data_IF_362185592564
#
_entry.id   IF_362185592564
#
_cell.length_a   1.000
_cell.length_b   1.000
_cell.length_c   1.000
_cell.angle_alpha   90.00
_cell.angle_beta   90.00
_cell.angle_gamma   90.00
#
_symmetry.space_group_name_H-M   'P 1'
#
loop_
_entity.id
_entity.type
_entity.pdbx_description
1 polymer ?
#
# COMPACT_ATOMS: atom_id res chain seq x y z
N UNK A 1 -7.77 47.16 14.67
CA UNK A 1 -7.39 46.41 13.62
C UNK A 1 -6.92 45.22 13.85
N UNK A 2 -7.84 44.49 14.28
CA UNK A 2 -7.69 42.91 15.37
C UNK A 2 -7.72 41.81 13.96
N UNK A 3 -6.43 41.51 13.67
CA UNK A 3 -6.08 40.46 13.07
C UNK A 3 -6.18 38.95 13.98
N UNK A 4 -7.24 38.64 14.11
CA UNK A 4 -7.58 37.07 14.16
C UNK A 4 -6.33 36.38 13.24
N UNK A 5 -5.54 36.12 13.99
CA UNK A 5 -4.54 34.77 13.24
C UNK A 5 -5.03 33.89 13.70
N UNK A 6 -5.99 33.38 12.46
CA UNK A 6 -6.65 31.80 12.97
C UNK A 6 -5.46 31.19 12.24
N UNK A 7 -4.78 30.77 13.45
CA UNK A 7 -3.84 29.62 13.10
C UNK A 7 -4.82 28.34 12.75
N UNK A 8 -4.53 27.79 11.48
CA UNK A 8 -5.27 26.36 11.12
C UNK A 8 -4.54 25.22 12.06
N UNK A 9 -5.52 24.93 12.97
CA UNK A 9 -5.27 23.30 14.31
C UNK A 9 -5.78 22.66 13.38
N UNK A 10 -5.19 22.57 12.33
CA UNK A 10 -5.23 21.14 11.57
C UNK A 10 -4.23 19.84 11.97
N UNK A 11 -4.50 19.43 13.65
CA UNK A 11 -4.24 18.00 13.87
C UNK A 11 -4.91 17.22 12.76
N UNK A 12 -4.53 16.54 12.03
CA UNK A 12 -5.27 15.40 11.32
C UNK A 12 -4.15 14.01 11.79
N UNK A 13 -4.58 13.82 12.55
CA UNK A 13 -4.34 11.93 12.50
C UNK A 13 -5.04 11.28 11.41
N UNK A 14 -4.60 12.00 9.96
CA UNK A 14 -5.22 11.78 9.07
C UNK A 14 -5.03 10.05 9.08
N UNK A 15 -5.85 9.02 8.66
CA UNK A 15 -5.33 7.56 7.82
C UNK A 15 -5.75 8.23 6.92
N UNK A 16 -5.03 7.85 5.98
CA UNK A 16 -4.81 8.11 4.56
C UNK A 16 -4.86 7.09 3.70
N UNK A 17 -6.21 6.57 3.19
CA UNK A 17 -6.79 5.38 2.07
C UNK A 17 -5.48 4.93 1.07
N UNK A 18 -4.54 4.65 0.51
CA UNK A 18 -3.61 3.90 -0.16
C UNK A 18 -4.59 3.60 -1.51
N UNK A 19 -4.85 4.26 -2.22
CA UNK A 19 -5.65 3.09 -3.66
C UNK A 19 -4.42 3.18 -4.62
N UNK A 20 -3.06 3.98 -4.20
CA UNK A 20 -2.00 3.78 -5.41
C UNK A 20 -0.69 3.32 -4.52
N UNK A 21 -0.07 2.40 -4.50
CA UNK A 21 1.16 1.97 -3.86
C UNK A 21 2.48 2.62 -4.61
N UNK A 22 2.29 3.30 -5.35
CA UNK A 22 3.61 4.03 -5.70
C UNK A 22 3.40 5.59 -4.80
N UNK A 23 2.34 5.52 -3.69
CA UNK A 23 2.32 6.89 -2.99
C UNK A 23 3.24 6.60 -2.02
N UNK A 24 3.70 5.25 -1.50
CA UNK A 24 4.16 4.56 -0.59
C UNK A 24 5.57 4.51 -0.81
N UNK A 25 6.44 5.21 0.39
CA UNK A 25 8.12 5.22 0.64
C UNK A 25 8.35 4.25 1.61
N UNK A 26 9.89 3.99 1.41
CA UNK A 26 10.42 3.18 2.30
C UNK A 26 10.46 4.17 4.15
N UNK A 27 10.09 3.40 5.05
CA UNK A 27 9.53 4.07 6.29
C UNK A 27 8.38 4.46 6.42
N UNK A 28 7.72 4.42 5.74
CA UNK A 28 6.05 4.84 6.26
C UNK A 28 5.63 3.75 6.88
N UNK A 29 4.29 4.37 7.62
CA UNK A 29 3.62 3.27 8.05
C UNK A 29 2.19 2.87 7.65
N UNK A 30 2.01 1.54 7.70
CA UNK A 30 0.81 1.26 7.19
C UNK A 30 0.07 0.23 7.89
N UNK A 31 -1.33 0.23 7.82
CA UNK A 31 -2.40 -0.68 8.10
C UNK A 31 -3.16 -0.88 7.33
N UNK A 32 -3.12 -2.51 7.29
CA UNK A 32 -4.35 -3.22 6.65
C UNK A 32 -4.68 -4.48 6.98
N UNK A 33 -5.69 -5.06 6.39
CA UNK A 33 -6.75 -6.20 6.78
C UNK A 33 -7.43 -5.58 7.89
N UNK A 34 -7.94 -5.13 8.42
CA UNK A 34 -8.43 -4.49 9.55
C UNK A 34 -7.77 -5.30 10.97
N UNK A 35 -5.91 -4.46 10.76
CA UNK A 35 -5.13 -5.17 12.19
C UNK A 35 -5.06 -4.03 12.79
N UNK A 36 -5.24 -4.77 13.80
CA UNK A 36 -5.21 -3.57 15.34
C UNK A 36 -3.38 -3.06 14.98
N UNK A 37 -2.02 -3.78 14.22
CA UNK A 37 -0.46 -3.40 14.60
C UNK A 37 -0.61 -2.84 13.06
N UNK A 38 0.47 -2.17 13.07
CA UNK A 38 1.09 -0.87 12.08
C UNK A 38 2.12 -2.13 11.58
N UNK A 39 2.26 -1.67 10.38
CA UNK A 39 3.11 -1.98 9.66
C UNK A 39 4.08 -1.27 8.77
N UNK A 40 5.64 -1.07 8.85
CA UNK A 40 6.34 -0.42 8.12
C UNK A 40 6.99 -1.13 6.47
N UNK A 41 7.05 0.04 5.98
CA UNK A 41 7.17 -0.23 4.36
C UNK A 41 8.72 -0.35 4.30
N UNK A 42 9.34 -1.42 4.35
CA UNK A 42 10.74 -1.70 4.19
C UNK A 42 11.13 -2.04 3.30
N UNK A 43 10.81 -1.84 1.89
CA UNK A 43 11.11 -1.80 0.67
C UNK A 43 9.84 -1.27 -0.65
N UNK A 44 10.22 -0.56 -1.46
CA UNK A 44 9.17 -0.11 -2.45
C UNK A 44 10.32 -0.39 -3.65
N UNK A 45 9.48 -1.00 -4.82
CA UNK A 45 9.72 -1.66 -6.33
C UNK A 45 8.58 -1.54 -7.03
N UNK A 46 8.96 -2.03 -8.22
CA UNK A 46 7.97 -2.41 -9.36
C UNK A 46 8.07 -4.00 -9.85
N UNK A 47 6.94 -4.48 -10.29
CA UNK A 47 7.40 -5.84 -11.09
C UNK A 47 6.55 -5.73 -12.70
N UNK A 48 7.10 -6.72 -13.21
CA UNK A 48 7.17 -7.12 -14.30
C UNK A 48 6.02 -8.15 -14.61
N UNK A 49 4.74 -7.62 -15.31
CA UNK A 49 3.78 -8.89 -15.31
C UNK A 49 3.51 -9.07 -17.21
N UNK A 50 3.71 -10.16 -17.57
CA UNK A 50 3.81 -10.45 -18.86
C UNK A 50 2.42 -12.04 -19.45
N UNK A 51 1.75 -11.39 -20.32
CA UNK A 51 1.00 -12.46 -20.36
C UNK A 51 1.39 -12.85 -22.33
N UNK A 52 1.90 -13.47 -22.12
CA UNK A 52 2.21 -14.24 -23.08
C UNK A 52 1.11 -14.68 -24.40
N UNK A 53 -0.32 -14.95 -24.00
CA UNK A 53 -1.13 -14.69 -24.81
C UNK A 53 -1.60 -13.63 -25.68
N UNK A 54 -1.56 -12.37 -25.26
CA UNK A 54 -1.99 -10.86 -25.87
C UNK A 54 -0.10 -10.49 -26.16
N UNK A 55 0.87 -10.87 -25.90
CA UNK A 55 2.14 -10.26 -26.19
C UNK A 55 2.17 -9.19 -25.63
N UNK A 56 1.49 -9.00 -24.17
CA UNK A 56 1.10 -7.87 -23.28
C UNK A 56 2.39 -8.08 -22.26
N UNK A 57 2.85 -6.76 -21.98
CA UNK A 57 3.82 -6.37 -20.62
C UNK A 57 3.17 -5.26 -19.89
N UNK A 58 3.05 -5.32 -18.57
CA UNK A 58 2.85 -4.28 -17.51
C UNK A 58 3.58 -4.15 -16.36
N UNK A 59 4.07 -3.19 -15.87
CA UNK A 59 4.67 -2.85 -15.01
C UNK A 59 3.99 -2.64 -14.06
N UNK A 60 4.00 -2.90 -12.80
CA UNK A 60 2.90 -2.72 -11.39
C UNK A 60 3.89 -2.60 -10.39
N UNK A 61 3.21 -1.42 -9.15
CA UNK A 61 4.04 -0.81 -7.67
C UNK A 61 4.11 -2.23 -7.23
N UNK A 62 5.32 -2.60 -6.20
CA UNK A 62 5.25 -3.92 -5.66
C UNK A 62 5.82 -3.11 -4.35
N UNK A 63 4.96 -3.65 -2.70
CA UNK A 63 5.44 -2.52 -1.55
C UNK A 63 5.86 -3.47 -0.14
N UNK A 64 7.07 -3.81 0.05
CA UNK A 64 7.52 -4.80 1.00
C UNK A 64 7.24 -4.17 2.53
N UNK A 65 6.04 -5.18 3.32
CA UNK A 65 5.68 -4.44 4.55
C UNK A 65 6.26 -5.47 5.66
N UNK A 66 6.54 -5.38 6.63
CA UNK A 66 7.06 -6.13 7.44
C UNK A 66 6.65 -5.01 9.67
N UNK A 67 6.09 -6.39 10.25
CA UNK A 67 6.00 -5.86 11.46
C UNK A 67 7.52 -6.29 12.48
N UNK A 68 7.51 -4.86 13.17
CA UNK A 68 8.30 -5.58 14.14
C UNK A 68 7.88 -6.06 15.58
N UNK A 69 6.93 -6.75 15.49
CA UNK A 69 6.90 -7.88 16.74
C UNK A 69 6.85 -8.69 16.59
N UNK A 70 6.94 -10.18 17.63
CA UNK A 70 7.06 -11.43 17.56
C UNK A 70 5.53 -12.45 16.96
N UNK A 71 6.23 -12.67 15.93
CA UNK A 71 5.45 -14.03 14.85
C UNK A 71 4.80 -12.46 14.07
N UNK A 72 5.56 -11.48 13.73
CA UNK A 72 4.97 -10.76 12.58
C UNK A 72 5.42 -11.77 10.88
N UNK A 73 4.28 -11.23 10.32
CA UNK A 73 4.75 -12.22 8.85
C UNK A 73 4.89 -10.85 7.73
N UNK A 74 5.83 -10.86 6.82
CA UNK A 74 6.19 -10.03 6.10
C UNK A 74 5.22 -10.56 5.27
N UNK A 75 4.55 -9.35 4.27
CA UNK A 75 4.30 -9.18 3.21
C UNK A 75 4.48 -8.38 2.13
N UNK A 76 3.97 -8.94 1.44
CA UNK A 76 4.15 -7.96 -0.02
C UNK A 76 2.87 -7.42 -0.86
N UNK A 77 2.64 -6.21 -0.58
CA UNK A 77 1.63 -5.36 -1.62
C UNK A 77 1.86 -5.29 -2.65
N UNK A 78 0.70 -5.43 -3.70
CA UNK A 78 0.88 -4.97 -5.07
C UNK A 78 -0.51 -4.63 -5.84
N UNK A 79 -0.79 -4.39 -6.59
CA UNK A 79 -1.93 -3.37 -7.57
C UNK A 79 -2.72 -5.18 -8.20
N UNK A 80 -3.98 -5.35 -7.82
CA UNK A 80 -4.60 -6.46 -9.02
C UNK A 80 -4.41 -6.15 -10.01
N UNK A 81 -4.47 -7.65 -10.84
CA UNK A 81 -4.30 -7.65 -12.29
C UNK A 81 -5.74 -8.05 -12.88
N UNK A 82 -6.61 -7.85 -13.63
CA UNK A 82 -7.32 -8.03 -14.19
C UNK A 82 -7.01 -9.12 -15.40
N UNK A 83 -7.24 -10.60 -15.55
CA UNK A 83 -6.63 -11.03 -16.57
C UNK A 83 -8.12 -11.33 -17.50
N UNK A 84 -8.86 -10.90 -18.17
CA UNK A 84 -10.21 -11.46 -18.87
C UNK A 84 -9.94 -12.80 -19.64
N UNK A 85 -10.38 -13.39 -19.26
CA UNK A 85 -10.24 -14.99 -20.33
C UNK A 85 -11.83 -14.81 -21.67
N UNK A 86 -12.44 -13.58 -21.73
CA UNK A 86 -13.11 -13.43 -22.59
C UNK A 86 -13.15 -12.25 -23.60
N UNK A 87 -11.97 -11.26 -23.17
CA UNK A 87 -11.88 -10.41 -24.14
C UNK A 87 -10.33 -9.65 -23.68
N UNK A 88 -9.36 -10.85 -23.76
CA UNK A 88 -8.14 -10.52 -23.86
C UNK A 88 -7.23 -9.16 -22.82
N UNK A 89 -7.42 -8.67 -21.78
CA UNK A 89 -7.13 -7.72 -21.62
C UNK A 89 -5.86 -8.28 -20.22
N UNK A 90 -4.58 -6.91 -20.10
CA UNK A 90 -3.95 -7.77 -19.23
C UNK A 90 -3.99 -5.84 -18.55
N UNK A 91 -4.64 -5.15 -17.33
CA UNK A 91 -4.98 -4.38 -16.95
C UNK A 91 -4.32 -4.41 -15.70
N UNK A 92 -3.45 -2.77 -14.73
CA UNK A 92 -3.62 -2.87 -13.44
C UNK A 92 -5.02 -1.79 -13.01
N UNK A 93 -5.38 -2.80 -11.33
CA UNK A 93 -6.28 -1.99 -11.10
C UNK A 93 -6.24 -1.09 -10.00
N UNK A 94 -6.75 -0.51 -9.12
CA UNK A 94 -7.01 0.40 -7.96
C UNK A 94 -7.00 -0.53 -6.67
N UNK A 95 -7.70 -1.69 -7.18
CA UNK A 95 -7.42 -2.72 -5.47
C UNK A 95 -6.20 -3.06 -5.12
N UNK A 96 -5.90 -3.13 -4.07
CA UNK A 96 -4.61 -3.64 -3.63
C UNK A 96 -4.96 -5.11 -3.02
N UNK A 97 -3.73 -6.43 -3.19
CA UNK A 97 -3.64 -7.23 -2.37
C UNK A 97 -3.24 -7.42 -2.03
N UNK A 98 -2.54 -8.08 -0.80
CA UNK A 98 -1.38 -8.66 0.19
C UNK A 98 -1.26 -10.27 0.11
N UNK A 99 -0.03 -10.41 -0.24
CA UNK A 99 0.45 -11.41 -0.66
C UNK A 99 1.58 -12.16 0.40
N UNK A 100 1.54 -13.09 0.98
CA UNK A 100 2.86 -13.94 1.88
C UNK A 100 3.55 -14.66 1.33
N UNK A 101 4.88 -13.97 1.25
CA UNK A 101 5.97 -14.07 0.70
C UNK A 101 5.69 -13.76 -0.81
N UNK A 102 6.11 -14.44 -1.71
CA UNK A 102 6.74 -14.84 -2.89
C UNK A 102 5.83 -15.00 -4.11
N UNK A 103 4.56 -15.47 -3.71
CA UNK A 103 3.89 -16.14 -4.42
C UNK A 103 2.66 -14.87 -4.69
N UNK A 104 2.74 -14.22 -5.43
CA UNK A 104 1.87 -13.13 -5.55
C UNK A 104 0.60 -12.73 -6.11
N UNK A 105 0.48 -14.53 -6.74
CA UNK A 105 -1.01 -14.65 -7.24
C UNK A 105 -2.28 -15.24 -6.44
N UNK A 106 -1.72 -15.41 -5.10
CA UNK A 106 -2.87 -15.81 -4.49
C UNK A 106 -3.17 -14.59 -3.21
N UNK A 107 -3.24 -13.34 -3.45
CA UNK A 107 -2.99 -11.97 -2.41
C UNK A 107 -4.45 -11.98 -1.90
N UNK A 108 -5.00 -11.54 -0.78
CA UNK A 108 -5.76 -11.17 0.04
C UNK A 108 -6.58 -9.59 -0.37
N UNK A 109 -7.30 -9.55 -0.90
CA UNK A 109 -7.95 -8.33 -1.46
C UNK A 109 -7.74 -7.17 0.11
N UNK A 110 -7.39 -5.70 -0.19
CA UNK A 110 -7.25 -5.40 1.45
C UNK A 110 -7.34 -3.68 0.86
N UNK A 111 -7.74 -2.97 2.30
CA UNK A 111 -7.60 -1.54 1.92
C UNK A 111 -6.23 -1.30 2.61
N UNK A 112 -5.37 -0.44 1.82
CA UNK A 112 -4.17 0.35 2.87
C UNK A 112 -4.44 1.54 3.41
N UNK A 113 -4.09 1.63 4.97
CA UNK A 113 -3.94 3.12 5.09
C UNK A 113 -2.70 3.45 5.68
N UNK A 114 -2.06 4.74 5.09
CA UNK A 114 -0.96 5.12 5.94
C UNK A 114 -1.47 6.16 7.17
N UNK A 115 -0.62 5.54 8.29
CA UNK A 115 -0.53 6.18 9.41
C UNK A 115 0.17 6.94 9.49
N UNK A 116 -0.50 8.31 9.89
CA UNK A 116 0.83 9.09 9.86
C UNK A 116 1.72 9.39 11.22
N UNK A 117 2.78 9.12 11.18
CA UNK A 117 3.91 9.18 12.07
C UNK A 117 3.81 10.15 12.83
N UNK A 118 3.09 9.78 14.03
CA UNK A 118 2.70 10.36 15.28
C UNK A 118 4.20 10.99 15.53
N UNK A 119 3.97 12.60 15.65
CA UNK A 119 4.93 13.71 16.08
C UNK A 119 5.25 13.36 17.25
N UNK A 120 6.56 13.39 17.45
CA UNK A 120 7.40 12.72 19.02
C UNK A 120 6.63 13.77 20.14
N UNK A 121 5.98 13.10 21.17
CA UNK A 121 5.44 13.66 22.04
C UNK A 121 6.68 14.31 23.17
N UNK A 122 7.24 15.41 22.34
CA UNK A 122 8.23 15.56 23.49
C UNK A 122 7.29 15.95 24.95
N UNK A 123 7.89 15.94 26.06
CA UNK A 123 7.89 16.12 27.39
C UNK A 123 8.44 17.39 27.48
#
# INVERSE_FOLDING_TARGET
MSAFETQPQNGTDSTETITDLRALDVGDQVLFAGRQRQLDVVAVGTRTVVDERINAEIETPVVRVQGDWDGAVDRVLAHKLDRYDGGIQLEELDDIVACEGADLERGEDVTVRRVACGAEVSA
#
